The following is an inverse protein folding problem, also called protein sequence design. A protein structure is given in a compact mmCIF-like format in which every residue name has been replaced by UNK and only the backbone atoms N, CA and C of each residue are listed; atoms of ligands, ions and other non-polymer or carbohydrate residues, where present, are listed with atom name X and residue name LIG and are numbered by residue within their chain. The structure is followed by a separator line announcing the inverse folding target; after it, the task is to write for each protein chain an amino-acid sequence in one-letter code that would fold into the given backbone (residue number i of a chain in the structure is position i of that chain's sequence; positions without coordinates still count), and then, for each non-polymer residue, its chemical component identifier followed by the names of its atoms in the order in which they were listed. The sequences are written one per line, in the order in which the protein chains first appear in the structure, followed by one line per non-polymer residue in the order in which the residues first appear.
data_IF_517137189644
#
_entry.id   IF_517137189644
#
_cell.length_a   1.000
_cell.length_b   1.000
_cell.length_c   1.000
_cell.angle_alpha   90.00
_cell.angle_beta   90.00
_cell.angle_gamma   90.00
#
_symmetry.space_group_name_H-M   'P 1'
#
loop_
_entity.id
_entity.type
_entity.pdbx_description
1 polymer ?
#
# COMPACT_ATOMS: atom_id res chain seq x y z
N UNK A 1 1.18 8.42 26.23
CA UNK A 1 2.00 7.71 25.12
C UNK A 1 2.59 6.82 24.71
N UNK A 2 2.89 6.22 25.74
CA UNK A 2 3.40 4.73 26.26
C UNK A 2 2.19 3.74 26.26
N UNK A 3 1.14 3.77 26.32
CA UNK A 3 -0.11 3.11 26.42
C UNK A 3 -0.33 2.72 24.82
N UNK A 4 0.01 3.72 23.86
CA UNK A 4 -1.41 4.22 22.71
C UNK A 4 -0.20 2.95 21.87
N UNK A 5 0.94 3.54 21.90
CA UNK A 5 2.73 2.28 21.23
C UNK A 5 2.33 1.70 21.63
N UNK A 6 1.85 0.99 23.01
CA UNK A 6 1.75 -0.77 23.27
C UNK A 6 1.38 -1.08 22.73
N UNK A 7 -0.03 -0.74 22.42
CA UNK A 7 -1.34 -1.21 21.85
C UNK A 7 -1.32 -1.36 20.47
N UNK A 8 -0.27 -0.31 19.89
CA UNK A 8 -0.17 -0.17 18.38
C UNK A 8 0.72 -0.95 17.85
N UNK A 9 1.96 -1.47 18.64
CA UNK A 9 3.65 -2.10 18.11
C UNK A 9 3.26 -2.85 16.91
N UNK A 10 2.42 -3.59 16.88
CA UNK A 10 2.15 -4.59 16.12
C UNK A 10 1.37 -3.75 14.39
N UNK A 11 1.39 -3.15 14.68
CA UNK A 11 0.46 -2.13 13.22
C UNK A 11 1.40 -1.56 13.03
N UNK A 12 2.30 -0.82 13.66
CA UNK A 12 3.88 0.19 13.49
C UNK A 12 4.82 -1.19 12.66
N UNK A 13 4.96 -2.26 13.19
CA UNK A 13 5.84 -3.36 12.88
C UNK A 13 5.20 -3.80 11.82
N UNK A 14 3.35 -4.03 11.43
CA UNK A 14 3.13 -4.91 10.06
C UNK A 14 3.20 -3.53 8.84
N UNK A 15 3.23 -2.18 9.13
CA UNK A 15 3.24 -1.22 8.23
C UNK A 15 4.80 -0.92 7.91
N UNK A 16 5.43 -1.01 8.94
CA UNK A 16 7.51 -1.07 8.51
C UNK A 16 7.38 -2.34 7.39
N UNK A 17 7.44 -3.11 7.55
CA UNK A 17 7.60 -4.66 6.84
C UNK A 17 6.78 -4.28 5.72
N UNK A 18 5.59 -3.76 5.25
CA UNK A 18 5.27 -3.18 3.82
C UNK A 18 5.16 -2.80 3.42
N UNK A 19 5.73 -1.24 3.92
CA UNK A 19 6.64 -0.29 3.55
C UNK A 19 7.87 -0.38 2.85
N UNK A 20 8.94 -1.60 3.78
CA UNK A 20 10.11 -2.15 3.39
C UNK A 20 9.81 -2.87 2.02
N UNK A 21 9.10 -3.76 2.38
CA UNK A 21 8.59 -4.72 0.95
C UNK A 21 8.12 -3.93 -0.38
N UNK A 22 7.25 -3.16 -0.13
CA UNK A 22 6.55 -1.71 -1.27
C UNK A 22 8.42 -1.51 -2.00
N UNK A 23 9.20 -0.88 -0.88
CA UNK A 23 10.37 0.15 -1.56
C UNK A 23 11.17 -0.77 -2.19
N UNK A 24 11.23 -1.98 -1.56
CA UNK A 24 11.51 -3.59 -2.32
C UNK A 24 11.42 -3.65 -3.72
N UNK A 25 10.11 -4.18 -3.74
CA UNK A 25 9.30 -3.70 -5.04
C UNK A 25 9.91 -2.99 -6.22
N UNK A 26 9.31 -1.66 -5.60
CA UNK A 26 9.38 -0.60 -6.64
C UNK A 26 11.04 -0.70 -7.33
N UNK A 27 12.25 -1.15 -6.31
CA UNK A 27 13.49 -0.73 -7.09
C UNK A 27 13.79 -2.28 -7.70
N UNK A 28 12.96 -3.51 -7.35
CA UNK A 28 13.15 -4.89 -8.23
C UNK A 28 12.34 -3.69 -9.66
N UNK A 29 11.14 -3.89 -9.56
CA UNK A 29 10.66 -3.60 -10.74
C UNK A 29 11.47 -2.52 -11.79
N UNK A 30 11.92 -1.56 -11.63
CA UNK A 30 12.75 -0.68 -12.27
C UNK A 30 13.81 -1.23 -12.68
N UNK A 31 14.73 -2.34 -12.26
CA UNK A 31 15.87 -3.26 -12.45
C UNK A 31 15.39 -4.48 -13.37
N UNK A 32 14.31 -4.70 -12.94
CA UNK A 32 13.47 -5.82 -14.26
C UNK A 32 13.17 -5.25 -15.46
N UNK A 33 12.62 -3.86 -15.57
CA UNK A 33 12.22 -3.14 -16.62
C UNK A 33 13.31 -3.28 -17.61
N UNK A 34 14.27 -2.47 -17.32
CA UNK A 34 16.12 -2.84 -17.84
C UNK A 34 16.21 -4.20 -18.67
N UNK A 35 16.02 -5.04 -17.73
CA UNK A 35 16.51 -6.53 -18.53
C UNK A 35 15.92 -7.02 -19.01
N UNK A 36 14.27 -6.59 -19.09
CA UNK A 36 13.71 -7.10 -19.96
C UNK A 36 13.95 -6.44 -21.40
N UNK A 37 13.98 -5.02 -21.57
CA UNK A 37 14.17 -4.26 -22.61
C UNK A 37 13.21 -3.56 -22.62
N UNK A 38 12.73 -3.23 -21.38
CA UNK A 38 11.21 -2.32 -21.79
C UNK A 38 11.79 -0.95 -22.04
N UNK A 39 11.42 -0.43 -23.50
CA UNK A 39 11.53 1.25 -23.43
C UNK A 39 11.26 2.08 -21.94
N UNK A 40 11.86 3.01 -22.26
CA UNK A 40 12.13 3.98 -20.84
C UNK A 40 10.34 4.82 -21.21
N UNK A 41 9.65 4.37 -21.84
CA UNK A 41 8.25 5.11 -22.15
C UNK A 41 7.30 4.05 -21.35
N UNK A 42 7.82 2.73 -21.98
CA UNK A 42 7.15 1.85 -21.53
C UNK A 42 7.40 1.53 -19.58
N UNK A 43 8.22 1.46 -19.17
CA UNK A 43 8.47 1.34 -18.02
C UNK A 43 7.60 2.57 -17.08
N UNK A 44 8.02 4.06 -18.13
CA UNK A 44 7.19 5.38 -17.21
C UNK A 44 5.53 4.85 -17.14
N UNK A 45 5.05 4.08 -17.98
CA UNK A 45 3.68 4.05 -18.24
C UNK A 45 3.84 3.30 -16.91
N UNK A 46 3.98 2.17 -16.87
CA UNK A 46 3.50 0.67 -16.35
C UNK A 46 3.97 1.89 -14.60
N UNK A 47 4.61 2.18 -14.44
CA UNK A 47 5.07 2.84 -13.34
C UNK A 47 3.49 3.64 -12.81
N UNK A 48 3.00 4.54 -13.63
CA UNK A 48 2.38 5.62 -13.50
C UNK A 48 1.14 4.83 -13.27
N UNK A 49 0.81 3.61 -13.40
CA UNK A 49 -0.22 3.30 -12.78
C UNK A 49 -0.58 2.54 -11.42
N UNK A 50 0.57 2.69 -10.64
CA UNK A 50 0.17 2.91 -9.37
C UNK A 50 0.17 4.33 -8.59
N UNK A 51 -0.14 5.40 -9.13
CA UNK A 51 -0.83 6.77 -8.76
C UNK A 51 -2.71 6.53 -9.61
N UNK A 52 -2.49 5.84 -10.41
CA UNK A 52 -4.12 5.73 -11.04
C UNK A 52 -4.79 4.88 -9.86
N UNK A 53 -4.59 3.79 -9.35
CA UNK A 53 -4.90 3.05 -8.39
C UNK A 53 -4.74 3.76 -7.14
N UNK A 54 -3.90 4.63 -6.57
CA UNK A 54 -4.11 4.94 -5.43
C UNK A 54 -5.00 6.21 -5.58
N UNK A 55 -5.57 6.86 -6.33
CA UNK A 55 -6.32 8.17 -6.55
C UNK A 55 -7.72 7.61 -6.50
N UNK A 56 -7.62 6.27 -6.97
CA UNK A 56 -9.17 5.79 -7.16
C UNK A 56 -9.36 5.21 -5.58
N UNK A 57 -8.61 4.56 -4.66
CA UNK A 57 -8.52 4.25 -3.18
C UNK A 57 -8.83 5.35 -2.19
N UNK A 58 -8.10 6.24 -2.60
CA UNK A 58 -8.28 7.14 -2.22
C UNK A 58 -9.94 7.88 -1.52
N UNK A 59 -10.38 7.48 -2.36
CA UNK A 59 -11.98 7.97 -2.39
C UNK A 59 -12.82 6.88 -2.45
N UNK A 60 -12.42 5.96 -2.12
CA UNK A 60 -13.75 4.68 -2.06
C UNK A 60 -13.50 4.08 -0.61
N UNK A 61 -12.02 3.81 -0.29
CA UNK A 61 -11.43 2.80 0.70
C UNK A 61 -12.10 3.92 2.17
N UNK A 62 -12.52 4.58 2.30
CA UNK A 62 -13.21 5.53 3.62
C UNK A 62 -14.46 4.54 3.71
N UNK A 63 -15.60 4.26 2.39
CA UNK A 63 -16.87 3.39 2.80
C UNK A 63 -16.59 2.46 2.83
N UNK A 64 -15.50 1.86 2.04
CA UNK A 64 -15.02 0.31 2.54
C UNK A 64 -14.94 0.08 3.76
N UNK A 65 -13.76 0.88 4.57
CA UNK A 65 -13.63 0.73 6.06
C UNK A 65 -14.81 1.10 6.62
N UNK A 66 -15.76 1.71 6.52
CA UNK A 66 -16.92 1.72 7.45
C UNK A 66 -18.22 0.79 7.09
N UNK A 67 -17.83 -0.07 6.22
CA UNK A 67 -18.87 -1.38 6.04
C UNK A 67 -18.29 -2.62 6.82
N UNK A 68 -16.90 -2.44 6.64
CA UNK A 68 -16.02 -4.09 6.52
C UNK A 68 -15.68 -3.83 8.30
N UNK A 69 -14.91 -3.02 8.52
CA UNK A 69 -14.39 -2.91 9.43
C UNK A 69 -12.47 -2.90 8.84
N UNK A 70 -11.71 -2.29 10.37
CA UNK A 70 -10.33 -1.80 9.51
C UNK A 70 -9.54 -3.30 9.82
N UNK A 71 -9.47 -4.24 10.57
CA UNK A 71 -8.56 -5.39 10.71
C UNK A 71 -8.91 -6.42 8.88
N UNK A 72 -10.20 -6.35 8.77
CA UNK A 72 -10.68 -7.22 7.77
C UNK A 72 -10.07 -6.39 6.01
N UNK A 73 -10.27 -5.30 6.55
CA UNK A 73 -9.79 -4.67 5.33
C UNK A 73 -8.53 -4.51 4.58
N UNK A 74 -7.63 -4.23 6.15
CA UNK A 74 -6.09 -4.46 6.15
C UNK A 74 -5.86 -6.07 5.66
N UNK A 75 -6.22 -6.72 6.29
CA UNK A 75 -5.62 -8.11 6.20
C UNK A 75 -5.82 -8.60 4.31
N UNK A 76 -6.96 -8.40 3.97
CA UNK A 76 -7.37 -8.01 2.76
C UNK A 76 -6.27 -7.38 1.72
N UNK A 77 -6.12 -6.31 1.54
CA UNK A 77 -5.83 -5.21 0.99
C UNK A 77 -3.95 -5.90 1.01
N UNK A 78 -3.46 -6.07 2.44
CA UNK A 78 -2.09 -6.88 2.56
C UNK A 78 -1.94 -8.09 1.83
N UNK A 79 -3.34 -9.12 1.38
CA UNK A 79 -3.02 -10.05 0.73
C UNK A 79 -2.78 -10.12 -0.99
N UNK A 80 -3.76 -9.03 -1.20
CA UNK A 80 -3.44 -8.37 -2.40
C UNK A 80 -2.68 -8.18 -2.62
N UNK A 81 -2.04 -7.22 -2.11
CA UNK A 81 -0.69 -6.49 -2.18
C UNK A 81 0.19 -7.60 -2.56
N UNK A 82 0.44 -8.26 -1.63
CA UNK A 82 1.42 -9.75 -1.85
C UNK A 82 1.40 -10.80 -2.95
N UNK A 83 -0.01 -10.93 -3.50
CA UNK A 83 -0.33 -11.76 -4.27
C UNK A 83 0.10 -10.81 -5.90
N UNK A 84 -0.36 -9.44 -6.38
CA UNK A 84 0.37 -8.76 -6.73
C UNK A 84 1.44 -8.66 -7.09
N UNK A 85 2.64 -8.74 -6.23
CA UNK A 85 3.88 -8.94 -6.53
C UNK A 85 4.42 -10.71 -7.00
N UNK A 86 3.85 -11.22 -6.75
CA UNK A 86 4.46 -12.62 -7.04
C UNK A 86 3.65 -12.92 -8.82
N UNK A 87 2.28 -12.26 -8.84
CA UNK A 87 1.88 -11.85 -10.24
C UNK A 87 2.77 -11.30 -11.55
N UNK A 88 3.76 -10.17 -10.92
CA UNK A 88 4.40 -9.55 -11.35
C UNK A 88 6.09 -10.36 -11.71
N UNK A 89 6.34 -11.62 -10.98
CA UNK A 89 7.16 -12.30 -11.54
C UNK A 89 6.58 -13.61 -12.63
N UNK A 90 5.60 -13.78 -12.93
CA UNK A 90 4.97 -15.00 -14.09
C UNK A 90 4.65 -14.02 -14.94
N UNK A 91 4.18 -12.72 -15.01
CA UNK A 91 3.73 -12.17 -16.34
C UNK A 91 4.32 -10.88 -16.67
N UNK A 92 5.63 -11.49 -17.45
CA UNK A 92 6.33 -10.14 -18.21
C UNK A 92 6.05 -9.55 -19.14
N UNK A 93 4.77 -8.45 -19.10
CA UNK A 93 4.16 -7.70 -19.79
C UNK A 93 3.91 -6.28 -19.98
N UNK A 94 4.84 -4.84 -20.08
CA UNK A 94 4.13 -3.40 -19.51
C UNK A 94 2.67 -3.37 -18.97
N UNK A 95 1.81 -4.19 -20.26
CA UNK A 95 0.28 -3.30 -19.59
C UNK A 95 0.03 -4.36 -18.62
N UNK A 96 0.09 -6.01 -18.38
CA UNK A 96 0.13 -6.56 -17.16
C UNK A 96 0.67 -5.80 -16.53
N UNK A 97 1.99 -5.55 -16.27
CA UNK A 97 2.22 -5.22 -15.36
C UNK A 97 2.05 -3.29 -14.84
N UNK A 98 0.87 -2.33 -15.14
CA UNK A 98 -0.02 -1.59 -15.67
C UNK A 98 -0.61 -1.73 -14.61
N UNK A 99 -1.53 -2.93 -14.65
CA UNK A 99 -3.03 -3.36 -14.21
C UNK A 99 -2.12 -3.89 -12.49
N UNK A 100 -1.23 -4.50 -12.34
CA UNK A 100 -0.95 -4.77 -11.19
C UNK A 100 -0.67 -3.55 -10.19
N UNK A 101 0.75 -2.47 -11.59
CA UNK A 101 0.83 -1.56 -10.29
C UNK A 101 -0.97 -0.58 -9.97
N UNK A 102 -1.70 -0.73 -10.73
CA UNK A 102 -2.76 0.08 -10.38
C UNK A 102 -3.40 -0.81 -8.76
N UNK A 103 -3.46 -2.09 -8.94
CA UNK A 103 -3.87 -3.05 -7.89
C UNK A 103 -3.23 -2.71 -6.54
N UNK A 104 -1.56 -2.53 -6.78
CA UNK A 104 -0.42 -2.16 -5.56
C UNK A 104 -0.84 -0.63 -5.44
N UNK A 105 -1.41 0.39 -5.77
CA UNK A 105 -1.72 1.59 -5.53
C UNK A 105 -2.64 1.68 -4.64
N UNK A 106 -3.90 1.00 -5.26
CA UNK A 106 -5.03 1.12 -4.87
C UNK A 106 -4.73 0.23 -3.23
N UNK A 107 -4.28 -0.95 -3.50
CA UNK A 107 -3.90 -1.86 -1.92
C UNK A 107 -3.19 -0.68 -0.59
N UNK A 108 -1.60 -0.35 -1.27
CA UNK A 108 -1.46 0.66 -0.48
C UNK A 108 -2.33 1.90 0.31
N UNK A 109 -2.48 2.56 -0.46
CA UNK A 109 -3.51 4.06 -0.08
C UNK A 109 -4.81 3.20 0.80
N UNK A 110 -5.21 2.17 0.93
CA UNK A 110 -5.75 1.21 1.72
C UNK A 110 -5.32 1.01 3.03
N UNK A 111 -4.25 0.48 3.07
CA UNK A 111 -3.42 0.23 4.05
C UNK A 111 -2.62 1.14 4.69
N UNK A 112 -2.79 2.62 4.16
CA UNK A 112 -2.33 3.67 5.09
C UNK A 112 -3.99 4.21 5.46
N UNK A 113 -4.64 4.64 4.78
CA UNK A 113 -5.56 5.11 5.44
C UNK A 113 -6.72 4.21 6.21
N UNK A 114 -5.89 2.81 6.25
CA UNK A 114 -6.70 2.04 7.57
C UNK A 114 -5.71 1.89 8.52
N UNK A 115 -4.52 2.29 8.55
CA UNK A 115 -3.98 2.37 9.86
C UNK A 115 -3.80 4.16 10.26
N UNK A 116 -4.04 4.86 10.02
CA UNK A 116 -4.59 6.62 9.79
C UNK A 116 -5.51 6.40 10.97
N UNK A 117 -6.56 6.19 10.21
CA UNK A 117 -7.85 5.84 10.67
C UNK A 117 -7.81 5.20 12.15
N UNK A 118 -7.21 4.05 11.98
CA UNK A 118 -7.24 3.48 13.41
C UNK A 118 -6.56 4.02 14.56
N UNK A 119 -5.32 4.85 13.97
CA UNK A 119 -4.60 5.21 15.10
C UNK A 119 -5.65 6.80 15.64
N UNK A 120 -5.89 7.74 14.75
CA UNK A 120 -6.90 8.26 15.18
C UNK A 120 -8.36 8.31 16.20
N UNK A 121 -8.66 6.70 15.98
CA UNK A 121 -9.50 6.15 16.72
C UNK A 121 -9.41 5.91 18.43
N UNK A 122 -8.07 5.86 18.22
CA UNK A 122 -6.84 5.06 19.20
C UNK A 122 -6.29 6.39 20.39
N UNK A 123 -6.25 7.79 19.70
CA UNK A 123 -6.13 8.80 20.11
C UNK A 123 -6.70 9.42 20.80
N UNK A 124 -6.30 9.82 22.34
CA UNK A 124 -7.26 11.14 22.52
C UNK A 124 -6.50 12.26 22.13
N UNK A 125 -8.00 12.97 21.98
CA UNK A 125 -8.14 14.46 21.49
C UNK A 125 -6.65 15.20 21.80
N UNK A 126 -6.44 15.62 22.80
CA UNK A 126 -4.78 15.54 23.52
C UNK A 126 -3.46 15.58 22.81
N UNK A 127 -3.35 14.01 22.22
CA UNK A 127 -2.22 13.42 21.61
C UNK A 127 -2.55 13.22 20.36
N UNK A 128 -3.26 13.44 19.84
CA UNK A 128 -3.55 12.78 17.59
C UNK A 128 -2.67 13.75 17.43
N UNK A 129 -1.99 14.95 17.50
CA UNK A 129 -1.27 15.34 16.58
C UNK A 129 0.40 14.45 17.06
N UNK A 130 0.62 14.58 17.66
CA UNK A 130 1.79 13.81 18.50
C UNK A 130 1.80 12.02 17.69
N UNK A 131 0.58 11.90 17.74
CA UNK A 131 0.70 9.78 17.32
C UNK A 131 0.70 10.34 15.23
N UNK A 132 -0.20 10.97 15.02
CA UNK A 132 0.18 11.27 13.46
C UNK A 132 1.55 12.11 12.51
N UNK A 133 2.04 12.03 13.77
CA UNK A 133 3.39 13.00 13.66
C UNK A 133 4.86 11.98 13.08
N UNK A 134 4.74 10.65 13.91
CA UNK A 134 5.47 9.20 13.85
C UNK A 134 5.42 8.76 12.80
#
# INVERSE_FOLDING_TARGET
MNKVFKNSWALFMGMGAIMLAYGYQNALLGVRAVIEDFSLASTGFMMSGYFVGYFIGARTIPSVISGVGHIRVFAAFASVASLAILVHSIFINPLTWFVLRVITGYSMVSIYTIAESWLNDRSSNKNRGKVLSI
#
